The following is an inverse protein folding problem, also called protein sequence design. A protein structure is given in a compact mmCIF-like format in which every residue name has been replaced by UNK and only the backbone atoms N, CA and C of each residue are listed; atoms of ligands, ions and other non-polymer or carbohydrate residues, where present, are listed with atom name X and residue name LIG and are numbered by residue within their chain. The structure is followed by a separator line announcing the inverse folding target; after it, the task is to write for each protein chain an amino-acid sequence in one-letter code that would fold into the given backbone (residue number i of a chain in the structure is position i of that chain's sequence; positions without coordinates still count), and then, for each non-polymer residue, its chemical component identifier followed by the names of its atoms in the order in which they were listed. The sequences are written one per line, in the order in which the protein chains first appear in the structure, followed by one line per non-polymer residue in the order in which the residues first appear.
data_IF_917026994548
#
_entry.id   IF_917026994548
#
_cell.length_a   1.000
_cell.length_b   1.000
_cell.length_c   1.000
_cell.angle_alpha   90.00
_cell.angle_beta   90.00
_cell.angle_gamma   90.00
#
_symmetry.space_group_name_H-M   'P 1'
#
loop_
_entity.id
_entity.type
_entity.pdbx_description
1 polymer ?
#
# COMPACT_ATOMS: atom_id res chain seq x y z
N UNK A 1 22.31 2.56 -10.38
CA UNK A 1 20.62 1.87 -9.69
C UNK A 1 20.17 0.91 -10.91
N UNK A 2 19.74 -0.07 -11.44
CA UNK A 2 19.21 -0.56 -12.31
C UNK A 2 17.22 -0.60 -11.41
N UNK A 3 16.88 0.33 -12.49
CA UNK A 3 15.35 0.39 -12.64
C UNK A 3 14.70 -0.76 -12.47
N UNK A 4 14.30 -1.62 -11.17
CA UNK A 4 13.99 -3.29 -11.41
C UNK A 4 12.58 -3.14 -10.79
N UNK A 5 12.31 -2.10 -10.90
CA UNK A 5 10.33 -1.67 -10.54
C UNK A 5 9.48 -2.40 -12.19
N UNK A 6 8.81 -3.34 -11.89
CA UNK A 6 7.94 -3.80 -13.06
C UNK A 6 6.85 -3.30 -13.29
N UNK A 7 6.47 -2.77 -11.77
CA UNK A 7 4.79 -1.96 -12.20
C UNK A 7 5.16 -0.40 -12.11
N UNK A 8 4.15 0.08 -12.49
CA UNK A 8 4.31 1.55 -11.94
C UNK A 8 3.75 1.88 -10.59
N UNK A 9 4.08 3.20 -9.84
CA UNK A 9 3.66 3.99 -8.81
C UNK A 9 2.71 5.20 -9.26
N UNK A 10 1.74 5.80 -8.76
CA UNK A 10 1.53 6.98 -8.39
C UNK A 10 1.25 7.32 -6.90
N UNK A 11 2.15 8.62 -6.46
CA UNK A 11 1.62 8.76 -5.59
C UNK A 11 0.40 9.01 -4.49
N UNK A 12 -0.13 8.75 -3.43
CA UNK A 12 -1.34 8.55 -2.61
C UNK A 12 -1.00 9.01 -1.41
N UNK A 13 -2.05 9.82 -0.74
CA UNK A 13 -1.86 9.91 0.70
C UNK A 13 -3.50 9.52 1.79
N UNK A 14 -3.13 8.56 2.19
CA UNK A 14 -4.44 8.21 2.63
C UNK A 14 -4.20 7.63 4.02
N UNK A 15 -5.02 7.55 5.16
CA UNK A 15 -4.87 6.45 5.66
C UNK A 15 -5.69 5.36 5.59
N UNK A 16 -5.57 4.24 6.34
CA UNK A 16 -6.00 2.33 5.41
C UNK A 16 -5.92 1.62 7.06
N UNK A 17 -6.92 0.77 6.62
CA UNK A 17 -7.20 -0.33 7.72
C UNK A 17 -6.51 -1.09 7.40
N UNK A 18 -5.56 -1.62 8.20
CA UNK A 18 -4.09 -2.93 8.20
C UNK A 18 -4.66 -3.81 9.41
N UNK A 19 -5.38 -5.01 8.65
CA UNK A 19 -5.24 -5.93 9.92
C UNK A 19 -4.48 -7.07 10.15
N UNK A 20 -4.14 -7.25 11.10
CA UNK A 20 -2.80 -8.27 12.12
C UNK A 20 -3.76 -9.32 12.67
N UNK A 21 -4.00 -10.60 12.22
CA UNK A 21 -4.50 -11.03 13.03
C UNK A 21 -6.17 -11.00 13.50
N UNK A 22 -6.96 -9.96 12.55
CA UNK A 22 -8.14 -9.80 12.64
C UNK A 22 -8.13 -8.29 13.33
N UNK A 23 -7.25 -8.31 13.63
CA UNK A 23 -7.58 -7.16 14.43
C UNK A 23 -7.15 -5.71 13.36
N UNK A 24 -7.98 -4.58 13.74
CA UNK A 24 -7.59 -3.06 12.57
C UNK A 24 -6.28 -1.96 12.77
N UNK A 25 -5.88 -1.82 12.19
CA UNK A 25 -4.43 -0.54 13.15
C UNK A 25 -4.53 0.18 11.71
N UNK A 26 -4.28 1.56 11.93
CA UNK A 26 -4.70 2.52 10.99
C UNK A 26 -3.53 2.87 10.57
N UNK A 27 -2.68 2.78 9.24
CA UNK A 27 -1.37 3.19 8.69
C UNK A 27 -2.07 4.21 7.65
N UNK A 28 -0.80 4.91 7.10
CA UNK A 28 -0.75 5.94 6.38
C UNK A 28 0.00 5.24 4.92
N UNK A 29 -0.75 5.31 3.84
CA UNK A 29 0.07 4.89 2.43
C UNK A 29 0.33 6.17 2.19
N UNK A 30 1.55 5.75 1.40
CA UNK A 30 2.55 6.96 0.13
C UNK A 30 2.82 7.02 -0.92
N UNK A 31 2.54 5.44 -1.24
CA UNK A 31 2.40 5.35 -2.70
C UNK A 31 1.33 3.90 -2.83
N UNK A 32 0.77 4.04 -3.97
CA UNK A 32 0.20 2.42 -4.92
C UNK A 32 0.50 2.32 -6.20
N UNK A 33 0.61 0.86 -6.19
CA UNK A 33 0.62 0.71 -7.75
C UNK A 33 -0.39 -0.60 -8.02
N UNK A 34 -0.26 -1.45 -9.02
CA UNK A 34 -1.44 -2.45 -9.46
C UNK A 34 -1.25 -3.07 -8.27
N UNK A 35 0.28 -3.91 -7.78
CA UNK A 35 1.01 -4.87 -7.79
C UNK A 35 0.86 -4.60 -5.25
N UNK A 36 0.64 -3.77 -5.13
CA UNK A 36 1.52 -3.00 -3.68
C UNK A 36 0.78 -1.86 -3.40
N UNK A 37 1.56 -1.22 -2.33
CA UNK A 37 1.47 -0.09 -1.54
C UNK A 37 3.02 0.13 -0.54
N UNK A 38 3.13 1.04 -0.26
CA UNK A 38 4.34 1.78 0.40
C UNK A 38 3.17 2.37 1.92
N UNK A 39 3.45 2.02 2.86
CA UNK A 39 2.62 1.67 4.43
C UNK A 39 3.84 2.64 5.06
N UNK A 40 3.50 3.64 5.72
CA UNK A 40 4.39 4.06 7.16
C UNK A 40 3.71 3.57 8.32
N UNK A 41 4.41 2.79 8.98
CA UNK A 41 3.82 2.54 10.41
C UNK A 41 3.64 3.65 11.39
N UNK A 42 2.51 3.81 11.77
CA UNK A 42 1.63 5.04 12.84
C UNK A 42 2.24 4.15 14.47
N UNK A 43 1.44 3.36 14.16
CA UNK A 43 0.48 2.60 15.81
C UNK A 43 0.19 1.38 15.40
N UNK A 44 1.21 0.45 15.43
CA UNK A 44 0.97 -1.03 14.70
C UNK A 44 1.93 -1.55 16.26
N UNK A 45 1.24 -2.74 16.48
CA UNK A 45 2.38 -3.90 17.49
C UNK A 45 3.34 -4.38 16.83
N UNK A 46 4.52 -4.48 17.85
CA UNK A 46 5.83 -5.09 17.15
C UNK A 46 5.88 -6.18 16.81
N UNK A 47 4.53 -7.08 16.43
CA UNK A 47 4.51 -8.36 16.01
C UNK A 47 4.69 -8.61 14.23
N UNK A 48 5.32 -8.74 13.66
CA UNK A 48 5.53 -8.91 12.18
C UNK A 48 4.84 -10.16 11.89
N UNK A 49 3.38 -9.83 11.31
CA UNK A 49 2.82 -10.15 10.40
C UNK A 49 2.98 -10.37 9.36
N UNK A 50 3.53 -11.51 8.55
CA UNK A 50 4.16 -11.33 7.11
C UNK A 50 3.10 -11.28 6.28
N UNK A 51 1.63 -11.73 6.28
CA UNK A 51 0.37 -11.49 5.51
C UNK A 51 -0.14 -10.58 6.49
N UNK A 52 -1.30 -9.92 5.43
CA UNK A 52 -1.88 -8.35 6.45
C UNK A 52 -3.11 -8.53 5.24
N UNK A 53 -4.65 -8.43 6.17
CA UNK A 53 -5.81 -7.67 5.33
C UNK A 53 -5.67 -6.01 4.87
N UNK A 54 -6.05 -5.46 4.55
CA UNK A 54 -5.92 -4.64 3.97
C UNK A 54 -7.56 -4.06 3.39
N UNK A 55 -7.91 -2.74 4.38
CA UNK A 55 -9.14 -1.75 3.63
C UNK A 55 -8.75 -0.68 3.12
N UNK A 56 -9.19 -0.08 2.35
CA UNK A 56 -9.06 1.44 2.02
C UNK A 56 -9.88 1.38 0.66
N UNK A 57 -9.87 3.50 0.54
CA UNK A 57 -10.64 3.76 -0.79
C UNK A 57 -9.48 4.77 -1.24
N UNK A 58 -10.00 4.61 -2.91
CA UNK A 58 -8.87 5.53 -3.46
C UNK A 58 -9.84 7.15 -3.61
N UNK A 59 -8.60 8.09 -3.60
CA UNK A 59 -9.38 9.58 -3.52
C UNK A 59 -10.53 9.55 -4.68
N UNK A 60 -11.42 9.92 -4.11
CA UNK A 60 -12.10 10.48 -5.60
C UNK A 60 -13.25 8.95 -5.75
N UNK A 61 -13.33 8.30 -5.26
CA UNK A 61 -14.16 6.75 -4.99
C UNK A 61 -14.72 6.20 -4.13
N UNK A 62 -16.09 6.07 -3.79
CA UNK A 62 -16.50 5.46 -2.78
C UNK A 62 -16.17 3.97 -2.35
N UNK A 63 -15.57 3.60 -3.62
CA UNK A 63 -15.75 1.59 -3.93
C UNK A 63 -14.79 1.51 -2.58
N UNK A 64 -14.99 0.50 -1.63
CA UNK A 64 -14.03 0.07 -1.29
C UNK A 64 -13.12 -1.16 -1.28
N UNK A 65 -11.97 -0.93 -1.40
CA UNK A 65 -11.13 -1.97 -1.77
C UNK A 65 -10.55 -2.70 -0.62
N UNK A 66 -10.87 -3.88 -0.84
CA UNK A 66 -10.55 -5.07 -0.07
C UNK A 66 -8.96 -5.91 -0.57
N UNK A 67 -8.36 -5.86 -0.13
CA UNK A 67 -6.92 -7.04 -0.51
C UNK A 67 -6.63 -7.87 0.74
N UNK A 68 -5.52 -8.78 0.48
CA UNK A 68 -4.50 -9.31 1.22
C UNK A 68 -3.46 -9.13 0.40
N UNK A 69 -2.07 -8.95 1.49
CA UNK A 69 -0.85 -8.67 0.90
C UNK A 69 0.27 -9.25 1.86
N UNK A 70 1.37 -8.85 1.52
CA UNK A 70 2.45 -9.37 1.94
C UNK A 70 3.60 -8.65 2.35
N UNK A 71 4.42 -8.25 3.61
CA UNK A 71 5.02 -7.53 3.58
C UNK A 71 5.90 -7.82 3.28
N UNK A 72 7.29 -7.31 2.26
CA UNK A 72 7.88 -7.35 1.26
C UNK A 72 9.24 -6.85 1.37
N UNK A 73 9.28 -5.98 2.66
CA UNK A 73 10.36 -4.76 2.86
C UNK A 73 10.19 -3.87 4.22
N UNK A 74 10.51 -4.47 4.83
CA UNK A 74 10.90 -3.73 5.94
C UNK A 74 11.62 -3.00 6.21
N UNK A 75 11.93 -1.27 5.79
CA UNK A 75 13.09 -0.24 5.98
C UNK A 75 13.36 -0.20 7.29
N UNK A 76 13.41 -0.76 8.56
CA UNK A 76 13.53 -0.53 9.78
C UNK A 76 14.76 -0.23 10.38
N UNK A 77 15.88 -0.39 9.37
CA UNK A 77 17.55 -0.18 9.84
C UNK A 77 17.88 0.79 9.01
N UNK A 78 17.45 1.61 8.17
CA UNK A 78 18.08 2.81 7.37
C UNK A 78 18.29 3.78 7.86
N UNK A 79 16.87 4.69 8.66
CA UNK A 79 17.24 5.93 9.32
C UNK A 79 16.63 6.06 10.39
N UNK A 80 16.62 6.49 11.67
CA UNK A 80 16.08 6.91 12.89
C UNK A 80 15.10 7.93 12.05
N UNK A 81 15.21 8.55 11.81
CA UNK A 81 14.06 9.84 11.27
C UNK A 81 13.42 9.67 10.50
N UNK A 82 13.21 8.31 9.24
CA UNK A 82 12.25 8.08 8.55
C UNK A 82 11.21 7.09 9.32
N UNK A 83 9.93 7.69 9.07
CA UNK A 83 9.04 7.07 9.84
C UNK A 83 9.23 5.29 8.97
N UNK A 84 8.95 4.17 9.77
CA UNK A 84 9.11 2.86 9.49
C UNK A 84 8.34 2.21 8.57
N UNK A 85 8.45 2.60 7.14
CA UNK A 85 8.33 2.21 6.05
C UNK A 85 8.03 0.57 5.57
N UNK A 86 6.87 -0.13 5.35
CA UNK A 86 7.05 -1.32 4.85
C UNK A 86 6.02 -1.10 3.81
N UNK A 87 6.85 -2.36 2.52
CA UNK A 87 6.50 -2.13 1.46
C UNK A 87 5.34 -4.00 1.47
N UNK A 88 4.11 -3.57 1.16
CA UNK A 88 3.24 -4.33 1.02
C UNK A 88 2.91 -4.81 -0.45
N UNK A 89 3.02 -6.24 -0.94
CA UNK A 89 2.97 -6.69 -2.36
C UNK A 89 1.32 -7.49 -2.04
N UNK A 90 0.34 -7.09 -2.66
CA UNK A 90 -0.71 -7.52 -2.95
C UNK A 90 -0.58 -9.47 -3.29
N UNK A 91 -1.65 -9.96 -2.58
CA UNK A 91 -1.40 -11.49 -2.99
C UNK A 91 -3.05 -11.94 -3.12
N UNK A 92 -4.04 -11.62 -3.04
CA UNK A 92 -5.30 -11.45 -3.40
C UNK A 92 -6.11 -9.89 -3.37
N UNK A 93 -6.67 -9.72 -4.58
CA UNK A 93 -7.33 -8.31 -4.82
C UNK A 93 -8.30 -9.17 -6.03
N UNK A 94 -9.42 -8.56 -5.90
CA UNK A 94 -10.50 -8.94 -7.25
C UNK A 94 -9.76 -8.19 -8.40
N UNK A 95 -10.14 -8.92 -9.86
CA UNK A 95 -9.70 -8.67 -11.49
C UNK A 95 -10.18 -6.42 -11.38
N UNK A 96 -11.66 -6.40 -10.71
CA UNK A 96 -12.29 -5.26 -10.64
C UNK A 96 -10.94 -4.13 -10.22
N UNK A 97 -11.26 -4.35 -8.46
CA UNK A 97 -10.31 -3.52 -7.89
C UNK A 97 -8.98 -3.14 -8.46
N UNK A 98 -8.12 -4.51 -9.43
CA UNK A 98 -7.09 -4.18 -9.97
C UNK A 98 -7.04 -3.05 -10.95
N UNK A 99 -8.12 -3.31 -11.81
CA UNK A 99 -8.29 -1.89 -13.00
C UNK A 99 -8.49 -0.83 -12.19
N UNK A 100 -9.38 -0.82 -11.09
CA UNK A 100 -9.89 0.55 -10.25
C UNK A 100 -8.37 1.14 -9.93
N UNK A 101 -7.28 0.39 -9.23
CA UNK A 101 -6.26 1.14 -9.11
C UNK A 101 -5.11 0.90 -10.18
N UNK A 102 -5.00 0.50 -10.98
CA UNK A 102 -4.43 0.56 -12.35
C UNK A 102 -4.87 1.98 -12.94
N UNK A 103 -6.28 1.97 -12.96
CA UNK A 103 -6.49 3.42 -13.68
C UNK A 103 -6.61 5.00 -12.76
N UNK A 104 -6.46 4.51 -11.74
CA UNK A 104 -5.92 5.60 -10.91
C UNK A 104 -4.74 5.61 -10.81
N UNK A 105 -3.94 4.90 -11.25
CA UNK A 105 -2.33 5.19 -11.42
C UNK A 105 -2.28 6.03 -12.63
N UNK A 106 -2.30 5.33 -13.77
CA UNK A 106 -2.54 6.06 -14.89
C UNK A 106 -2.77 7.71 -15.04
N UNK A 107 -4.37 7.19 -14.56
CA UNK A 107 -4.43 8.73 -15.02
C UNK A 107 -3.26 10.00 -13.32
N UNK A 108 -2.58 9.68 -12.92
CA UNK A 108 -1.82 10.54 -12.03
C UNK A 108 -0.51 10.74 -12.82
N UNK A 109 -0.19 9.75 -13.47
CA UNK A 109 1.02 9.89 -14.56
C UNK A 109 0.39 11.04 -15.69
N UNK A 110 -0.18 10.93 -16.14
CA UNK A 110 -0.81 11.90 -17.36
C UNK A 110 -0.71 13.17 -16.95
N UNK A 111 -0.92 13.78 -15.25
CA UNK A 111 -1.17 15.21 -15.07
C UNK A 111 0.58 15.62 -14.24
N UNK A 112 1.04 14.59 -14.61
CA UNK A 112 2.55 14.69 -13.80
C UNK A 112 3.30 15.02 -14.99
N UNK A 113 2.98 15.53 -16.10
CA UNK A 113 4.02 15.56 -17.75
C UNK A 113 3.09 16.46 -18.15
#
# INVERSE_FOLDING_TARGET
MREQRKSKRAPIDIYLNKYMGGVPYMTRASDISQEGLSLAQLIEPSHHAKRVGLQFQLPGSEEVIYAEGEVVREWAELNRSQHECSGVRFTLLTERHRKMIDAYVSQREDRGN
#
